data_IF_523892820486
#
_entry.id   IF_523892820486
#
_cell.length_a   1.000
_cell.length_b   1.000
_cell.length_c   1.000
_cell.angle_alpha   90.00
_cell.angle_beta   90.00
_cell.angle_gamma   90.00
#
_symmetry.space_group_name_H-M   'P 1'
#
loop_
_entity.id
_entity.type
_entity.pdbx_description
1 polymer ?
#
# COMPACT_ATOMS: atom_id res chain seq x y z
N UNK A 1 -1.20 -16.04 -4.30
CA UNK A 1 -0.83 -13.93 -4.86
C UNK A 1 -0.31 -13.50 -3.83
N UNK A 2 1.01 -12.53 -4.33
CA UNK A 2 1.50 -11.78 -3.32
C UNK A 2 1.26 -10.29 -3.30
N UNK A 3 0.53 -9.72 -2.00
CA UNK A 3 -0.05 -7.97 -2.02
C UNK A 3 0.49 -7.36 -1.21
N UNK A 4 1.39 -6.36 -1.81
CA UNK A 4 2.25 -5.14 -0.85
C UNK A 4 1.15 -4.07 -0.39
N UNK A 5 1.81 -4.00 1.26
CA UNK A 5 0.68 -3.03 1.52
C UNK A 5 1.59 -1.75 2.09
N UNK A 6 1.33 -0.59 1.37
CA UNK A 6 2.02 0.48 1.56
C UNK A 6 1.18 1.52 2.80
N UNK A 7 1.39 1.29 3.80
CA UNK A 7 0.66 1.92 4.84
C UNK A 7 1.86 2.61 6.06
N UNK A 8 1.59 3.82 6.25
CA UNK A 8 2.26 4.38 7.80
C UNK A 8 1.54 4.04 9.23
N UNK A 9 0.33 4.06 9.00
CA UNK A 9 -0.11 3.88 10.40
C UNK A 9 0.04 2.22 10.80
N UNK A 10 0.76 2.31 11.47
CA UNK A 10 1.19 0.73 12.00
C UNK A 10 -0.06 -0.38 12.12
N UNK A 11 -1.07 0.28 13.26
CA UNK A 11 -2.07 -0.13 13.33
C UNK A 11 -3.00 -1.28 12.41
N UNK A 12 -3.03 0.15 11.04
CA UNK A 12 -4.11 -0.46 9.67
C UNK A 12 -2.90 -1.57 9.59
N UNK A 13 -1.92 -1.48 8.83
CA UNK A 13 -1.27 -2.45 7.98
C UNK A 13 -0.89 -3.61 9.01
N UNK A 14 -0.87 -3.54 10.40
CA UNK A 14 -1.18 -4.75 10.88
C UNK A 14 -2.41 -5.52 10.64
N UNK A 15 -3.36 -4.60 10.47
CA UNK A 15 -4.70 -5.61 10.84
C UNK A 15 -5.09 -5.63 9.38
N UNK A 16 -4.88 -5.04 8.16
CA UNK A 16 -4.82 -5.47 6.44
C UNK A 16 -3.65 -7.06 6.72
N UNK A 17 -2.34 -7.09 7.17
CA UNK A 17 -1.55 -7.48 6.87
C UNK A 17 -2.18 -9.48 7.68
N UNK A 18 -2.61 -9.04 8.88
CA UNK A 18 -3.71 -10.26 9.42
C UNK A 18 -4.76 -10.93 9.17
N UNK A 19 -5.75 -9.87 8.03
CA UNK A 19 -6.36 -10.24 7.32
C UNK A 19 -6.03 -10.76 5.93
N UNK A 20 -5.14 -10.36 5.33
CA UNK A 20 -4.91 -10.97 4.19
C UNK A 20 -4.11 -12.38 4.53
N UNK A 21 -3.23 -12.34 5.30
CA UNK A 21 -2.78 -13.43 5.65
C UNK A 21 -4.28 -14.61 5.99
N UNK A 22 -4.90 -14.03 6.62
CA UNK A 22 -5.85 -15.16 7.45
C UNK A 22 -6.82 -15.47 5.98
N UNK A 23 -6.53 -14.87 4.55
CA UNK A 23 -7.49 -15.54 3.62
C UNK A 23 -6.35 -15.99 2.77
N UNK A 24 -5.12 -16.40 3.31
CA UNK A 24 -3.92 -17.37 2.17
C UNK A 24 -2.93 -16.20 1.49
N UNK A 25 -3.65 -15.06 1.41
CA UNK A 25 -2.18 -14.36 1.03
C UNK A 25 -1.02 -14.32 1.42
N UNK A 26 0.45 -14.11 0.57
CA UNK A 26 1.33 -14.00 1.12
C UNK A 26 1.55 -12.28 1.11
N UNK A 27 2.26 -11.31 1.84
CA UNK A 27 1.83 -9.92 1.97
C UNK A 27 3.43 -9.60 2.02
N UNK A 28 3.49 -8.03 1.52
CA UNK A 28 4.80 -7.63 2.02
C UNK A 28 4.73 -6.10 2.15
N UNK A 29 5.42 -6.18 3.27
CA UNK A 29 4.98 -4.46 4.17
C UNK A 29 5.92 -3.51 3.92
N UNK A 30 5.12 -2.26 4.13
CA UNK A 30 6.13 -1.05 3.58
C UNK A 30 4.97 -0.33 4.54
N UNK A 31 6.17 0.70 5.47
CA UNK A 31 5.73 2.37 6.40
C UNK A 31 5.97 3.08 5.51
N UNK A 32 6.50 3.22 4.40
CA UNK A 32 7.15 4.74 4.03
C UNK A 32 7.44 4.19 2.35
N UNK A 33 7.36 5.62 1.61
CA UNK A 33 8.04 5.33 0.41
C UNK A 33 9.65 4.67 0.25
N UNK A 34 10.18 4.84 1.42
CA UNK A 34 11.46 4.68 1.10
C UNK A 34 11.55 2.80 1.09
N UNK A 35 11.06 2.43 2.37
CA UNK A 35 10.47 1.11 2.26
C UNK A 35 9.94 0.27 1.11
N UNK A 36 8.88 0.79 0.74
CA UNK A 36 8.09 0.74 -0.50
C UNK A 36 9.17 -0.03 -1.36
N UNK A 37 10.15 1.67 -2.03
CA UNK A 37 10.58 1.30 -2.80
C UNK A 37 12.07 -0.05 -2.55
N UNK A 38 12.11 -0.27 -1.42
CA UNK A 38 13.41 -1.18 -1.11
C UNK A 38 12.50 -2.43 -1.29
N UNK A 39 11.36 -2.97 -0.68
CA UNK A 39 10.60 -3.84 -0.32
C UNK A 39 9.73 -4.64 -1.37
N UNK A 40 9.54 -3.41 -2.28
CA UNK A 40 8.44 -4.20 -3.26
C UNK A 40 9.20 -4.49 -4.78
N UNK A 41 9.04 -5.82 -5.06
CA UNK A 41 9.35 -6.02 -6.51
C UNK A 41 8.41 -6.50 -7.66
N UNK A 42 8.83 -7.26 -8.40
CA UNK A 42 7.57 -8.00 -9.50
C UNK A 42 7.29 -8.65 -8.92
N UNK A 43 7.43 -9.54 -7.93
CA UNK A 43 6.70 -10.79 -7.59
C UNK A 43 5.28 -10.17 -7.09
N UNK A 44 5.37 -9.23 -6.63
CA UNK A 44 3.66 -8.60 -5.83
C UNK A 44 2.81 -8.77 -7.06
N UNK A 45 1.84 -8.63 -7.01
CA UNK A 45 0.48 -9.32 -7.71
C UNK A 45 -0.55 -7.82 -7.12
N UNK A 46 -0.54 -7.69 -6.23
CA UNK A 46 -1.34 -6.36 -6.40
C UNK A 46 -1.10 -5.68 -4.99
N UNK A 47 -1.46 -3.93 -5.03
CA UNK A 47 -0.92 -3.25 -4.36
C UNK A 47 -1.83 -2.81 -3.31
N UNK A 48 -1.92 -1.84 -2.65
CA UNK A 48 -2.64 -1.69 -1.10
C UNK A 48 -2.19 -0.69 -0.52
N UNK A 49 -2.11 0.81 -1.32
CA UNK A 49 -1.30 1.92 -1.18
C UNK A 49 -2.09 3.21 -0.88
N UNK A 50 -1.70 3.56 0.51
CA UNK A 50 -2.08 4.51 1.37
C UNK A 50 -1.58 5.70 0.19
N UNK A 51 -2.64 6.73 0.37
CA UNK A 51 -2.21 8.19 -0.55
C UNK A 51 -1.50 8.94 0.17
N UNK A 52 -1.48 9.19 1.95
CA UNK A 52 -0.66 10.11 2.64
C UNK A 52 0.67 9.36 3.20
N UNK A 53 1.19 9.10 2.13
CA UNK A 53 2.28 8.73 3.01
C UNK A 53 3.41 9.62 3.87
N UNK A 54 4.25 9.37 4.95
CA UNK A 54 4.71 10.36 5.19
C UNK A 54 6.15 11.13 4.33
N UNK A 55 6.48 10.06 3.41
CA UNK A 55 8.12 11.10 2.95
C UNK A 55 7.07 10.77 1.23
N UNK A 56 6.50 11.27 0.82
CA UNK A 56 6.00 11.23 -0.39
C UNK A 56 4.24 10.90 -0.40
N UNK A 57 4.20 10.99 -1.56
CA UNK A 57 3.11 10.97 -2.07
C UNK A 57 2.56 9.49 -2.98
N UNK A 58 1.30 8.33 -2.08
CA UNK A 58 1.17 7.41 -2.37
C UNK A 58 0.99 7.37 -4.32
N UNK A 59 0.03 7.97 -4.83
CA UNK A 59 0.01 7.95 -6.47
C UNK A 59 0.89 8.26 -7.17
N UNK A 60 2.41 9.60 -6.60
CA UNK A 60 3.72 9.35 -7.23
C UNK A 60 4.72 7.86 -6.68
N UNK A 61 4.44 7.41 -6.18
CA UNK A 61 5.39 6.42 -5.52
C UNK A 61 4.51 4.63 -6.48
N UNK A 62 3.38 4.97 -6.98
CA UNK A 62 2.47 3.77 -7.48
C UNK A 62 2.76 3.99 -9.40
N UNK A 63 3.17 4.88 -9.34
CA UNK A 63 3.50 5.38 -10.38
C UNK A 63 5.42 5.04 -10.99
N UNK A 64 5.77 5.23 -9.99
CA UNK A 64 7.22 4.94 -9.90
C UNK A 64 7.71 3.07 -9.89
N UNK A 65 6.74 2.61 -9.34
CA UNK A 65 6.59 1.09 -9.33
C UNK A 65 6.20 0.33 -10.26
N UNK A 66 5.48 1.15 -11.07
CA UNK A 66 4.69 0.35 -12.73
C UNK A 66 6.13 1.05 -13.31
N UNK A 67 7.52 0.82 -12.93
CA UNK A 67 7.97 1.19 -14.48
C UNK A 67 8.45 -0.35 -15.06
N UNK A 68 8.89 -0.99 -14.05
CA UNK A 68 9.35 -2.38 -14.35
C UNK A 68 8.55 -3.38 -14.27
N UNK A 69 7.24 -3.49 -14.05
CA UNK A 69 5.58 -4.43 -14.03
C UNK A 69 4.83 -3.64 -13.89
N UNK A 70 3.87 -3.67 -14.71
CA UNK A 70 2.20 -3.05 -14.23
C UNK A 70 1.57 -4.20 -13.15
N UNK A 71 1.18 -3.18 -11.86
CA UNK A 71 0.51 -4.00 -10.57
C UNK A 71 -0.41 -3.21 -10.52
N UNK A 72 -1.60 -3.69 -10.48
CA UNK A 72 -2.79 -3.03 -10.03
C UNK A 72 -3.02 -2.55 -8.31
N UNK A 73 -3.71 -1.37 -8.64
CA UNK A 73 -3.53 -1.20 -7.33
C UNK A 73 -4.58 -0.41 -6.39
N UNK A 74 -4.86 -0.97 -4.67
CA UNK A 74 -5.95 -0.41 -4.23
C UNK A 74 -5.30 0.91 -3.63
N UNK A 75 -6.09 2.08 -3.86
CA UNK A 75 -5.36 3.18 -2.72
C UNK A 75 -6.46 3.16 -2.03
N UNK A 76 -5.64 3.80 -0.48
CA UNK A 76 -6.59 4.17 0.36
C UNK A 76 -6.65 5.85 0.75
N UNK A 77 -7.95 6.10 1.19
CA UNK A 77 -8.02 7.95 1.04
C UNK A 77 -7.44 7.96 2.57
N UNK A 78 -6.75 9.22 2.78
CA UNK A 78 -6.71 9.58 4.47
C UNK A 78 -7.58 9.71 4.91
N UNK A 79 -7.64 9.83 5.91
CA UNK A 79 -8.60 9.87 7.04
C UNK A 79 -9.67 11.14 6.99
N UNK A 80 -8.73 12.19 6.84
CA UNK A 80 -9.22 13.54 6.54
C UNK A 80 -10.38 13.79 5.60
N UNK A 81 -10.13 12.68 4.07
CA UNK A 81 -11.10 12.73 3.09
C UNK A 81 -12.21 12.08 3.48
N UNK A 82 -11.92 11.17 3.90
CA UNK A 82 -12.89 10.23 4.99
C UNK A 82 -14.04 10.89 5.45
N UNK A 83 -13.98 12.29 6.22
CA UNK A 83 -14.54 13.28 6.86
C UNK A 83 -14.84 13.80 5.79
N UNK A 84 -14.44 14.93 4.89
CA UNK A 84 -14.95 15.33 4.32
C UNK A 84 -16.61 15.08 3.02
N UNK A 85 -15.77 13.40 2.70
CA UNK A 85 -16.86 12.25 2.16
C UNK A 85 -18.16 12.47 2.95
N UNK A 86 -18.31 12.01 4.47
CA UNK A 86 -19.21 11.90 5.13
C UNK A 86 -20.11 13.39 5.10
N UNK A 87 -19.51 14.47 5.16
CA UNK A 87 -20.50 15.53 5.02
C UNK A 87 -21.24 15.71 3.90
#
# INVERSE_FOLDING_TARGET
MRIGIIEDDNLLRKALDTSLKNQGYTTILAGSRKEAIKNIDSSVDLLIVDIGLPDGDGINLYQELQKNKKIPAIFLTAKDDEKDMLK
#
